data_IF_878300789547
#
_entry.id   IF_878300789547
#
_cell.length_a   1.000
_cell.length_b   1.000
_cell.length_c   1.000
_cell.angle_alpha   90.00
_cell.angle_beta   90.00
_cell.angle_gamma   90.00
#
_symmetry.space_group_name_H-M   'P 1'
#
loop_
_entity.id
_entity.type
_entity.pdbx_description
1 polymer ?
#
# COMPACT_ATOMS: atom_id res chain seq x y z
N UNK A 1 7.53 19.25 21.35
CA UNK A 1 7.56 18.09 22.36
C UNK A 1 6.51 16.76 21.70
N UNK A 2 6.94 15.69 21.68
CA UNK A 2 6.69 14.91 21.07
C UNK A 2 5.75 14.34 21.91
N UNK A 3 4.18 13.74 21.85
CA UNK A 3 3.18 13.44 22.57
C UNK A 3 4.14 11.79 22.98
N UNK A 4 4.35 12.00 24.12
CA UNK A 4 4.51 10.29 24.51
C UNK A 4 3.78 9.48 24.27
N UNK A 5 3.83 7.95 23.50
CA UNK A 5 3.52 6.62 23.06
C UNK A 5 2.47 6.71 23.99
N UNK A 6 2.28 6.28 25.54
CA UNK A 6 1.48 6.14 26.26
C UNK A 6 0.25 7.51 26.49
N UNK A 7 0.26 8.04 25.81
CA UNK A 7 -0.70 9.15 25.68
C UNK A 7 -1.65 9.11 24.83
N UNK A 8 -0.93 8.95 23.32
CA UNK A 8 -1.78 8.28 22.28
C UNK A 8 -2.45 7.25 22.13
N UNK A 9 -1.92 6.09 23.27
CA UNK A 9 -2.53 5.29 23.76
C UNK A 9 -4.08 5.53 23.99
N UNK A 10 -3.42 6.38 25.43
CA UNK A 10 -4.96 6.65 25.73
C UNK A 10 -6.09 7.15 25.42
N UNK A 11 -5.74 8.23 24.31
CA UNK A 11 -7.00 8.75 23.46
C UNK A 11 -7.06 7.93 22.51
N UNK A 12 -6.34 7.12 21.99
CA UNK A 12 -7.48 6.31 21.08
C UNK A 12 -8.18 5.11 21.67
N UNK A 13 -7.92 4.37 22.87
CA UNK A 13 -8.80 3.26 23.75
C UNK A 13 -9.79 4.42 24.08
N UNK A 14 -9.74 5.79 24.18
CA UNK A 14 -10.67 6.35 25.22
C UNK A 14 -11.60 7.02 23.35
N UNK A 15 -11.40 7.17 22.63
CA UNK A 15 -11.93 7.45 21.57
C UNK A 15 -12.85 6.56 21.35
N UNK A 16 -12.15 4.98 21.51
CA UNK A 16 -13.15 3.79 21.12
C UNK A 16 -14.10 3.15 22.16
N UNK A 17 -14.09 4.38 23.11
CA UNK A 17 -15.16 4.50 24.14
C UNK A 17 -14.98 3.21 25.34
N UNK A 18 -13.68 2.32 25.28
CA UNK A 18 -13.04 1.95 26.22
C UNK A 18 -12.35 2.54 27.57
N UNK A 19 -13.05 1.88 28.72
CA UNK A 19 -12.42 2.68 30.33
C UNK A 19 -11.42 2.06 31.03
N UNK A 20 -10.69 2.30 31.12
CA UNK A 20 -8.88 1.93 31.55
C UNK A 20 -9.26 0.68 31.94
N UNK A 21 -10.40 -0.11 32.67
CA UNK A 21 -10.69 -1.47 32.76
C UNK A 21 -10.71 -2.72 31.71
N UNK A 22 -11.88 -1.80 31.21
CA UNK A 22 -12.06 -2.84 29.76
C UNK A 22 -10.87 -2.77 28.54
N UNK A 23 -10.20 -1.51 28.66
CA UNK A 23 -9.01 -1.82 27.62
C UNK A 23 -7.75 -2.67 28.42
N UNK A 24 -7.36 -2.66 29.83
CA UNK A 24 -6.80 -3.29 31.01
C UNK A 24 -7.12 -5.02 30.53
N UNK A 25 -8.45 -5.78 30.53
CA UNK A 25 -9.24 -6.94 30.33
C UNK A 25 -9.40 -7.40 29.14
N UNK A 26 -8.89 -6.54 27.51
CA UNK A 26 -8.66 -6.37 26.41
C UNK A 26 -7.12 -6.93 25.96
N UNK A 27 -5.72 -6.24 26.76
CA UNK A 27 -4.75 -6.80 26.59
C UNK A 27 -4.09 -7.88 27.68
N UNK A 28 -4.83 -8.23 28.10
CA UNK A 28 -5.00 -9.24 29.70
C UNK A 28 -4.06 -8.30 31.16
N UNK A 29 -3.77 -6.84 31.28
CA UNK A 29 -3.38 -6.30 32.01
C UNK A 29 -4.45 -5.88 33.55
N UNK A 30 -4.28 -5.57 34.87
CA UNK A 30 -4.89 -4.59 35.40
C UNK A 30 -5.15 -2.88 35.26
N UNK A 31 -6.22 -2.72 35.56
CA UNK A 31 -6.15 -1.40 35.34
C UNK A 31 -5.31 -0.85 35.86
N UNK A 32 -4.48 -0.64 37.08
CA UNK A 32 -3.10 -0.22 37.41
C UNK A 32 -2.05 -0.27 36.29
N UNK A 33 -1.81 -1.39 35.75
CA UNK A 33 -0.69 -1.57 35.10
C UNK A 33 -1.40 -0.82 33.54
N UNK A 34 -2.48 -0.53 33.66
CA UNK A 34 -2.72 0.21 31.83
C UNK A 34 -2.52 1.52 32.37
N UNK A 35 -2.53 2.41 33.95
CA UNK A 35 -2.63 3.89 34.05
C UNK A 35 -0.92 3.67 34.30
N UNK A 36 0.09 2.97 34.54
CA UNK A 36 1.65 3.00 34.21
C UNK A 36 1.98 3.04 32.47
N UNK A 37 1.17 1.99 31.97
CA UNK A 37 1.74 2.28 30.02
C UNK A 37 0.88 3.74 29.58
N UNK A 38 0.19 4.66 30.26
CA UNK A 38 -0.02 5.65 29.95
C UNK A 38 0.29 6.70 29.69
N UNK A 39 1.29 6.74 30.97
CA UNK A 39 2.49 7.40 31.44
C UNK A 39 3.67 7.52 30.69
N UNK A 40 3.66 5.80 29.94
CA UNK A 40 5.24 5.60 29.30
C UNK A 40 5.68 7.01 28.17
N UNK A 41 6.96 7.00 28.06
CA UNK A 41 7.63 7.57 26.90
C UNK A 41 7.59 6.80 25.69
N UNK A 42 7.89 5.37 25.93
CA UNK A 42 8.09 4.51 25.24
C UNK A 42 7.41 3.17 25.52
N UNK A 43 7.11 2.39 25.02
CA UNK A 43 6.75 0.81 24.63
C UNK A 43 7.46 -0.31 23.94
N UNK A 44 7.05 -1.48 24.74
CA UNK A 44 8.13 -2.69 23.75
C UNK A 44 7.65 -3.01 22.93
N UNK A 45 8.14 -3.28 22.05
CA UNK A 45 7.49 -4.07 20.84
C UNK A 45 6.56 -4.99 20.41
N UNK A 46 6.31 -5.68 21.91
CA UNK A 46 5.38 -6.71 21.80
C UNK A 46 4.18 -6.33 22.25
N UNK A 47 4.19 -5.61 23.56
CA UNK A 47 3.40 -5.19 24.15
C UNK A 47 2.28 -4.08 22.91
N UNK A 48 3.05 -3.32 22.26
CA UNK A 48 2.63 -2.35 21.10
C UNK A 48 2.14 -3.13 20.31
N UNK A 49 2.52 -4.14 20.06
CA UNK A 49 1.61 -5.63 18.43
C UNK A 49 0.32 -5.91 19.52
N UNK A 50 0.01 -6.29 20.44
CA UNK A 50 -1.21 -6.41 20.98
C UNK A 50 -1.98 -5.30 21.25
N UNK A 51 -1.96 -4.07 21.14
CA UNK A 51 -2.18 -2.66 21.85
C UNK A 51 -2.55 -2.42 20.62
N UNK A 52 -1.98 -2.51 19.43
CA UNK A 52 -2.42 -2.14 17.90
C UNK A 52 -3.60 -3.12 17.62
N UNK A 53 -3.32 -4.51 18.22
CA UNK A 53 -4.64 -5.29 17.56
C UNK A 53 -5.48 -5.08 18.12
N UNK A 54 -5.58 -4.91 19.75
CA UNK A 54 -6.93 -5.12 20.28
C UNK A 54 -7.53 -3.58 20.16
N UNK A 55 -6.78 -2.18 19.86
CA UNK A 55 -7.18 -1.14 19.40
C UNK A 55 -7.08 -0.90 17.83
N UNK A 56 -6.67 -1.89 17.00
CA UNK A 56 -6.78 -1.81 15.66
C UNK A 56 -6.57 -0.42 15.00
N UNK A 57 -5.21 -0.05 15.71
CA UNK A 57 -4.52 1.07 15.19
C UNK A 57 -3.38 1.21 15.29
N UNK A 58 -2.58 1.55 14.12
CA UNK A 58 -0.94 1.20 13.67
C UNK A 58 -0.58 2.43 14.20
N UNK A 59 -0.45 1.72 15.67
CA UNK A 59 1.25 2.63 15.99
C UNK A 59 2.75 3.33 16.52
N UNK A 60 2.64 2.07 15.04
CA UNK A 60 4.14 2.63 14.80
C UNK A 60 3.65 3.60 13.58
N UNK A 61 3.02 4.28 12.94
CA UNK A 61 2.78 5.16 12.05
C UNK A 61 3.52 6.63 12.53
N UNK A 62 3.20 6.30 14.09
CA UNK A 62 3.53 7.63 14.55
C UNK A 62 5.37 8.01 14.81
N UNK A 63 5.79 6.87 14.34
CA UNK A 63 7.64 6.64 14.70
C UNK A 63 8.03 7.02 12.76
N UNK A 64 7.11 6.58 12.17
CA UNK A 64 7.51 6.84 10.37
C UNK A 64 8.27 8.22 9.66
N UNK A 65 7.74 9.16 11.10
CA UNK A 65 8.33 10.33 10.43
C UNK A 65 9.77 10.53 11.08
N UNK A 66 9.99 9.59 11.71
CA UNK A 66 11.40 10.04 12.49
C UNK A 66 12.46 9.21 12.09
N UNK A 67 13.16 9.94 12.39
CA UNK A 67 14.78 9.16 12.31
C UNK A 67 15.24 8.11 12.74
N UNK A 68 15.56 6.78 12.35
CA UNK A 68 16.09 6.22 10.63
C UNK A 68 15.07 6.06 9.59
N UNK A 69 13.88 5.70 10.35
CA UNK A 69 12.48 5.45 9.88
C UNK A 69 12.07 5.59 9.04
N UNK A 70 12.20 7.12 8.40
CA UNK A 70 11.55 8.09 7.89
C UNK A 70 12.81 7.72 6.37
N UNK A 71 14.43 8.21 7.02
CA UNK A 71 15.07 7.33 5.47
C UNK A 71 14.88 5.96 5.38
N UNK A 72 14.54 5.39 5.64
CA UNK A 72 13.80 3.70 5.23
C UNK A 72 12.71 3.74 4.52
N UNK A 73 11.74 4.49 5.04
CA UNK A 73 10.45 4.82 4.00
C UNK A 73 11.15 5.13 2.86
N UNK A 74 11.31 6.58 2.93
CA UNK A 74 11.71 7.34 1.59
C UNK A 74 12.64 6.32 0.76
N UNK A 75 13.79 5.43 0.95
CA UNK A 75 14.58 4.72 0.56
C UNK A 75 13.61 3.64 -0.81
N UNK A 76 12.71 2.99 0.20
CA UNK A 76 11.52 2.41 -0.18
C UNK A 76 10.29 2.95 -1.14
N UNK A 77 9.91 3.99 -0.73
CA UNK A 77 9.00 4.61 -1.56
C UNK A 77 9.96 5.07 -3.01
N UNK A 78 11.13 5.79 -3.05
CA UNK A 78 11.87 5.52 -4.38
C UNK A 78 12.22 4.49 -5.41
N UNK A 79 11.98 3.30 -4.65
CA UNK A 79 12.34 2.00 -5.09
C UNK A 79 11.08 1.50 -5.57
N UNK A 80 9.61 1.56 -5.43
CA UNK A 80 8.27 1.61 -5.19
C UNK A 80 8.73 2.48 -7.40
N UNK A 81 8.54 3.88 -6.75
CA UNK A 81 8.44 4.84 -7.51
C UNK A 81 9.33 4.81 -9.05
N UNK A 82 10.16 4.43 -8.49
CA UNK A 82 11.08 3.69 -9.96
C UNK A 82 10.65 2.84 -10.57
N UNK A 83 10.10 1.80 -10.38
CA UNK A 83 9.55 -0.30 -10.71
C UNK A 83 8.06 0.47 -11.39
N UNK A 84 7.34 1.48 -10.90
CA UNK A 84 6.00 2.25 -11.09
C UNK A 84 6.21 2.75 -12.47
N UNK A 85 7.66 3.70 -12.73
CA UNK A 85 7.88 4.34 -13.59
C UNK A 85 8.15 3.47 -14.74
N UNK A 86 8.76 2.65 -14.72
CA UNK A 86 9.28 1.27 -15.58
C UNK A 86 8.09 0.72 -16.07
N UNK A 87 7.03 0.47 -15.76
CA UNK A 87 5.62 -0.61 -15.54
C UNK A 87 5.26 0.11 -16.58
N UNK A 88 5.16 1.14 -16.16
CA UNK A 88 3.85 2.37 -16.73
C UNK A 88 4.65 2.38 -18.64
N UNK A 89 5.95 2.91 -18.29
CA UNK A 89 6.63 3.39 -19.67
C UNK A 89 6.76 1.56 -20.48
N UNK A 90 6.73 0.20 -20.28
CA UNK A 90 6.51 -1.04 -20.61
C UNK A 90 5.06 -0.97 -20.89
N UNK A 91 4.02 -0.55 -20.34
CA UNK A 91 2.57 -0.66 -20.55
C UNK A 91 1.96 0.49 -22.27
N UNK A 92 2.99 1.54 -21.62
CA UNK A 92 2.68 2.49 -23.08
C UNK A 92 3.29 1.78 -24.27
N UNK A 93 4.55 1.24 -24.23
CA UNK A 93 5.33 0.75 -25.32
C UNK A 93 4.23 -0.35 -25.45
N UNK A 94 3.66 -1.60 -25.28
CA UNK A 94 3.09 -2.34 -25.22
C UNK A 94 1.87 -2.05 -25.83
N UNK A 95 1.06 -1.03 -25.80
CA UNK A 95 -0.05 -0.06 -26.56
C UNK A 95 0.49 -0.05 -27.79
N UNK A 96 1.96 1.08 -28.06
CA UNK A 96 1.98 1.08 -29.03
C UNK A 96 2.68 0.11 -30.42
N UNK A 97 2.63 -1.22 -29.76
CA UNK A 97 2.77 -1.96 -30.37
C UNK A 97 1.49 -3.07 -30.89
N UNK A 98 0.52 -2.89 -29.97
CA UNK A 98 -1.13 -3.36 -30.09
C UNK A 98 -1.56 -2.56 -31.69
N UNK A 99 -1.49 -1.06 -31.22
CA UNK A 99 -1.54 -0.45 -32.38
C UNK A 99 -1.20 -0.59 -33.59
N UNK A 100 -0.10 -0.80 -33.81
CA UNK A 100 0.37 -1.28 -34.94
C UNK A 100 0.51 -2.53 -35.40
N UNK A 101 0.49 -3.39 -34.68
CA UNK A 101 0.28 -4.62 -35.16
C UNK A 101 -1.29 -4.55 -35.20
N UNK A 102 -2.57 -4.04 -34.63
CA UNK A 102 -3.56 -3.46 -35.58
C UNK A 102 -3.87 -3.16 -37.06
N UNK A 103 -2.80 -1.70 -37.09
CA UNK A 103 -3.00 -1.55 -38.60
C UNK A 103 -2.32 -2.35 -39.42
N UNK A 104 -0.98 -3.22 -39.07
CA UNK A 104 -0.27 -4.37 -40.10
C UNK A 104 -1.78 -5.39 -40.35
N UNK A 105 -2.73 -5.53 -39.57
CA UNK A 105 -3.64 -6.61 -39.76
C UNK A 105 -4.79 -6.08 -40.66
N UNK A 106 -4.64 -4.86 -40.49
CA UNK A 106 -5.81 -4.14 -41.18
C UNK A 106 -5.17 -4.90 -42.73
N UNK A 107 -4.12 -4.05 -43.05
CA UNK A 107 -3.29 -3.75 -44.35
C UNK A 107 -2.81 -5.26 -45.09
N UNK A 108 -2.87 -6.47 -44.15
CA UNK A 108 -3.10 -7.59 -44.63
C UNK A 108 -4.14 -7.89 -45.13
N UNK A 109 -5.52 -7.95 -44.49
CA UNK A 109 -6.70 -8.10 -44.68
C UNK A 109 -7.05 -7.77 -46.06
N UNK A 110 -6.88 -6.70 -46.52
CA UNK A 110 -6.83 -5.85 -47.31
C UNK A 110 -6.32 -6.69 -48.85
N UNK A 111 -5.05 -6.80 -48.31
CA UNK A 111 -3.83 -7.35 -49.72
C UNK A 111 -5.13 -8.67 -49.71
N UNK A 112 -4.88 -9.73 -48.90
CA UNK A 112 -5.42 -10.67 -49.31
C UNK A 112 -6.82 -10.53 -49.97
N UNK A 113 -7.60 -10.04 -49.50
CA UNK A 113 -9.03 -9.21 -50.37
C UNK A 113 -8.48 -9.42 -52.27
N UNK A 114 -7.98 -8.24 -52.22
CA UNK A 114 -6.94 -8.15 -53.42
C UNK A 114 -7.14 -9.10 -54.24
N UNK A 115 -5.87 -9.92 -53.69
CA UNK A 115 -5.34 -10.99 -54.29
C UNK A 115 -6.51 -12.23 -54.56
N UNK A 116 -7.67 -12.43 -53.81
CA UNK A 116 -8.38 -13.21 -54.28
C UNK A 116 -9.72 -12.61 -55.28
N UNK A 117 -9.62 -11.40 -54.91
CA UNK A 117 -10.16 -11.11 -56.33
C UNK A 117 -9.80 -11.14 -57.60
N UNK A 118 -8.26 -10.78 -57.73
CA UNK A 118 -7.36 -11.18 -58.80
C UNK A 118 -7.28 -12.37 -59.05
N UNK A 119 -7.29 -13.73 -58.37
CA UNK A 119 -7.33 -14.89 -58.62
C UNK A 119 -8.72 -15.22 -59.50
N UNK A 120 -9.80 -14.45 -58.78
CA UNK A 120 -11.34 -14.83 -59.26
C UNK A 120 -11.37 -14.68 -60.90
N UNK A 121 -10.53 -13.31 -61.23
CA UNK A 121 -10.91 -13.04 -62.20
C UNK A 121 -10.00 -13.63 -63.57
N UNK A 122 -8.87 -14.27 -62.52
CA UNK A 122 -7.66 -15.15 -63.99
C UNK A 122 -8.82 -16.43 -63.97
N UNK A 123 -9.64 -17.05 -63.32
CA UNK A 123 -9.96 -18.19 -63.45
C UNK A 123 -11.31 -17.94 -64.76
N UNK A 124 -11.74 -17.19 -64.79
CA UNK A 124 -13.14 -16.54 -65.20
C UNK A 124 -12.43 -16.27 -66.90
#
# INVERSE_FOLDING_TARGET
MHEKIGQIIKRIATSKGLSQKQFGDKINRTKQAVAGIYKRSTIDIELLKVISEQLEHDFLEYYYGEEPFKTFRNLKEKEWEQKISVLENELISKDKLIDKNEEILLLQRKYIAELEEKLSKRNT
#
